data_IF_982703242986
#
_entry.id   IF_982703242986
#
_cell.length_a   1.000
_cell.length_b   1.000
_cell.length_c   1.000
_cell.angle_alpha   90.00
_cell.angle_beta   90.00
_cell.angle_gamma   90.00
#
_symmetry.space_group_name_H-M   'P 1'
#
loop_
_entity.id
_entity.type
_entity.pdbx_description
1 polymer ?
#
# COMPACT_ATOMS: atom_id res chain seq x y z
N UNK A 1 32.83 -3.31 -0.69
CA UNK A 1 32.13 -3.41 -1.93
C UNK A 1 31.68 -2.41 -2.78
N UNK A 2 30.23 -2.15 -2.33
CA UNK A 2 29.25 -0.91 -2.73
C UNK A 2 29.70 -0.13 -1.40
N UNK A 3 29.54 1.25 -2.07
CA UNK A 3 29.38 2.57 -1.73
C UNK A 3 28.67 3.21 -1.96
N UNK A 4 27.52 3.89 -1.53
CA UNK A 4 26.99 4.64 -1.89
C UNK A 4 27.04 6.34 -0.85
N UNK A 5 27.26 7.35 -0.96
CA UNK A 5 27.81 8.76 -0.82
C UNK A 5 26.69 9.43 -1.07
N UNK A 6 26.22 10.21 -0.13
CA UNK A 6 25.47 11.72 -0.86
C UNK A 6 24.64 11.52 -1.82
N UNK A 7 23.82 10.57 -1.97
CA UNK A 7 23.09 10.17 -3.32
C UNK A 7 21.75 10.76 -3.05
N UNK A 8 21.69 11.55 -4.28
CA UNK A 8 20.64 12.55 -4.49
C UNK A 8 20.00 12.11 -5.45
N UNK A 9 18.35 11.88 -5.82
CA UNK A 9 17.69 11.42 -6.98
C UNK A 9 16.16 12.30 -6.52
N UNK A 10 16.35 13.41 -7.11
CA UNK A 10 15.33 13.90 -7.79
C UNK A 10 15.28 14.82 -6.15
N UNK A 11 13.87 14.31 -5.44
CA UNK A 11 13.61 15.07 -4.65
C UNK A 11 13.97 14.18 -3.43
N UNK A 12 14.83 12.98 -3.62
CA UNK A 12 15.25 11.93 -2.98
C UNK A 12 16.70 12.26 -2.24
N UNK A 13 16.86 11.88 -0.67
CA UNK A 13 18.36 12.05 -0.90
C UNK A 13 18.68 13.38 0.63
N UNK A 14 19.89 13.76 0.95
CA UNK A 14 21.08 12.45 0.74
C UNK A 14 21.05 11.53 1.53
N UNK A 15 21.03 10.37 0.78
CA UNK A 15 21.42 8.66 1.38
C UNK A 15 22.85 8.07 1.26
N UNK A 16 23.50 7.95 2.50
CA UNK A 16 24.81 7.57 2.01
C UNK A 16 24.95 6.11 3.27
N UNK A 17 25.24 5.03 2.67
CA UNK A 17 26.00 3.78 3.37
C UNK A 17 27.05 2.52 2.59
N UNK A 18 27.17 1.82 2.80
CA UNK A 18 28.17 0.96 2.40
C UNK A 18 27.91 -0.39 2.58
N UNK A 19 27.89 -1.31 2.01
CA UNK A 19 28.05 -2.91 1.74
C UNK A 19 29.09 -3.53 2.04
N UNK A 20 29.78 -4.01 2.85
CA UNK A 20 30.84 -5.19 2.80
C UNK A 20 30.51 -6.57 2.26
N UNK A 21 31.55 -7.35 1.47
CA UNK A 21 31.36 -8.94 0.72
C UNK A 21 30.96 -9.65 1.46
N UNK A 22 29.62 -10.39 1.20
CA UNK A 22 28.41 -11.29 1.75
C UNK A 22 28.17 -10.83 3.18
N UNK A 23 27.81 -9.40 3.26
CA UNK A 23 27.12 -8.57 4.15
C UNK A 23 25.73 -8.91 3.67
N UNK A 24 24.76 -8.72 4.30
CA UNK A 24 22.90 -8.96 4.37
C UNK A 24 22.67 -7.76 5.19
N UNK A 25 22.34 -6.36 4.17
CA UNK A 25 21.65 -5.06 4.57
C UNK A 25 20.46 -5.20 4.71
N UNK A 26 19.25 -4.53 5.50
CA UNK A 26 18.12 -4.14 4.96
C UNK A 26 17.77 -2.92 4.81
N UNK A 27 17.41 -2.39 3.90
CA UNK A 27 16.99 -1.15 3.46
C UNK A 27 15.71 -1.07 4.38
N UNK A 28 15.64 -0.08 4.66
CA UNK A 28 14.10 0.31 5.25
C UNK A 28 13.86 1.72 5.05
N UNK A 29 12.41 1.83 5.50
CA UNK A 29 11.64 3.07 5.39
C UNK A 29 10.36 3.68 4.55
N UNK A 30 10.16 4.26 4.66
CA UNK A 30 8.45 4.42 4.06
C UNK A 30 8.44 4.26 2.81
N UNK A 31 7.07 3.62 2.46
CA UNK A 31 7.13 4.04 0.42
C UNK A 31 7.38 5.54 0.68
N UNK A 32 8.15 5.57 -0.42
CA UNK A 32 8.17 7.28 -0.96
C UNK A 32 9.64 7.54 -0.76
N UNK A 33 9.55 6.60 0.34
CA UNK A 33 11.62 7.30 0.90
C UNK A 33 12.58 7.40 -0.49
N UNK A 34 12.68 6.68 -1.36
CA UNK A 34 13.25 6.60 -2.19
C UNK A 34 14.07 5.24 -2.60
N UNK A 35 13.69 4.08 -1.77
CA UNK A 35 14.21 2.46 -1.13
C UNK A 35 14.48 1.78 -3.52
N UNK A 36 13.08 1.90 -3.43
CA UNK A 36 13.27 1.10 -4.95
C UNK A 36 14.11 1.94 -6.17
N UNK A 37 14.22 3.76 -5.73
CA UNK A 37 14.83 4.36 -6.53
C UNK A 37 16.07 4.15 -6.62
N UNK A 38 16.85 4.24 -5.39
CA UNK A 38 18.29 3.68 -4.68
C UNK A 38 18.91 2.54 -5.71
N UNK A 39 17.67 1.80 -5.39
CA UNK A 39 17.96 -0.03 -5.87
C UNK A 39 18.06 0.57 -7.73
N UNK A 40 17.33 0.85 -8.00
CA UNK A 40 17.51 1.61 -9.83
C UNK A 40 18.47 2.01 -10.35
N UNK A 41 19.02 3.28 -9.33
CA UNK A 41 20.37 3.63 -8.86
C UNK A 41 21.61 2.99 -9.29
N UNK A 42 21.38 1.99 -8.30
CA UNK A 42 22.89 1.45 -8.18
C UNK A 42 22.72 0.55 -9.12
N UNK A 43 21.96 0.11 -9.81
CA UNK A 43 21.81 -1.22 -11.10
C UNK A 43 21.88 0.21 -12.53
N UNK A 44 22.20 1.40 -12.10
CA UNK A 44 21.78 2.15 -13.58
C UNK A 44 20.54 2.20 -14.31
N UNK A 45 19.58 1.80 -13.66
CA UNK A 45 18.13 1.52 -14.41
C UNK A 45 16.77 2.79 -14.36
N UNK A 46 17.38 3.88 -13.53
CA UNK A 46 16.66 5.27 -13.02
C UNK A 46 15.91 5.40 -14.45
N UNK A 47 14.40 6.06 -14.47
CA UNK A 47 13.86 6.68 -15.68
C UNK A 47 14.68 7.87 -16.28
N UNK A 48 14.56 8.41 -17.27
CA UNK A 48 15.28 8.87 -18.31
C UNK A 48 15.04 10.36 -18.10
N UNK A 49 13.61 10.36 -17.25
CA UNK A 49 13.65 12.08 -16.35
C UNK A 49 13.88 12.41 -15.05
N UNK A 50 14.97 10.84 -14.44
CA UNK A 50 15.36 11.36 -12.95
C UNK A 50 17.04 11.07 -13.30
N UNK A 51 17.45 12.31 -12.81
CA UNK A 51 18.89 12.29 -12.57
C UNK A 51 19.50 11.90 -11.21
N UNK A 52 20.54 11.16 -11.10
CA UNK A 52 21.16 11.17 -9.53
C UNK A 52 22.49 11.57 -9.40
N UNK A 53 22.57 12.24 -8.28
CA UNK A 53 23.83 12.54 -7.73
C UNK A 53 24.71 12.58 -6.58
N UNK A 54 25.45 12.84 -6.36
CA UNK A 54 26.49 11.54 -5.39
C UNK A 54 27.48 11.07 -6.08
N UNK A 55 27.62 9.87 -5.46
CA UNK A 55 28.69 9.04 -5.55
C UNK A 55 27.69 7.31 -5.14
N UNK A 56 28.23 6.51 -6.06
CA UNK A 56 27.81 5.12 -6.04
C UNK A 56 28.83 4.26 -6.98
N UNK A 57 29.89 3.59 -5.70
CA UNK A 57 30.57 2.77 -6.39
C UNK A 57 30.79 1.69 -5.72
N UNK A 58 30.85 1.10 -6.84
CA UNK A 58 30.59 -0.71 -6.81
C UNK A 58 32.54 -1.36 -7.24
N UNK A 59 32.92 -2.21 -6.31
CA UNK A 59 34.27 -2.97 -6.00
C UNK A 59 35.46 -1.01 -6.59
N UNK A 60 35.26 -0.42 -5.89
CA UNK A 60 35.72 1.18 -6.18
C UNK A 60 35.68 1.77 -7.86
N UNK A 61 34.59 1.22 -8.61
CA UNK A 61 33.98 1.93 -10.20
C UNK A 61 33.24 2.97 -9.73
N UNK A 62 32.87 4.08 -10.13
CA UNK A 62 31.76 4.89 -10.27
C UNK A 62 30.99 4.13 -11.18
N UNK A 63 29.76 4.22 -10.28
CA UNK A 63 28.59 3.90 -11.45
C UNK A 63 27.75 4.82 -11.93
N UNK A 64 27.82 5.89 -11.68
CA UNK A 64 26.89 7.34 -11.91
C UNK A 64 27.89 8.01 -13.09
N UNK A 65 26.73 7.86 -13.96
CA UNK A 65 27.57 8.21 -15.47
C UNK A 65 28.46 7.19 -16.19
N UNK A 66 28.34 5.92 -15.67
CA UNK A 66 28.57 4.69 -16.55
C UNK A 66 28.16 4.78 -17.72
N UNK A 67 28.67 3.95 -18.82
CA UNK A 67 27.61 3.16 -20.23
C UNK A 67 27.12 2.33 -19.64
N UNK A 68 26.03 2.15 -20.47
CA UNK A 68 25.37 0.85 -20.10
C UNK A 68 26.02 -0.81 -20.60
N UNK A 69 26.90 -0.53 -21.14
CA UNK A 69 27.76 -2.03 -21.78
C UNK A 69 28.59 -2.02 -20.53
N UNK A 70 28.73 -1.04 -20.12
CA UNK A 70 29.99 -1.26 -18.71
C UNK A 70 29.25 -1.27 -17.42
N UNK A 71 27.79 -0.84 -17.23
CA UNK A 71 27.01 -1.24 -16.30
C UNK A 71 26.11 -2.68 -16.32
N UNK A 72 26.14 -3.46 -17.48
CA UNK A 72 25.89 -4.64 -17.69
C UNK A 72 26.84 -5.73 -17.58
N UNK A 73 28.41 -5.50 -17.38
CA UNK A 73 29.48 -6.72 -17.17
C UNK A 73 29.72 -6.51 -15.47
N UNK A 74 29.02 -5.95 -14.67
CA UNK A 74 28.94 -6.08 -13.22
C UNK A 74 28.50 -6.96 -12.88
N UNK A 75 28.90 -7.12 -11.60
CA UNK A 75 28.48 -8.69 -11.32
C UNK A 75 27.27 -8.06 -10.12
N UNK A 76 26.50 -7.56 -10.45
CA UNK A 76 25.09 -7.09 -10.01
C UNK A 76 24.05 -7.94 -10.60
N UNK A 77 23.25 -8.19 -9.73
CA UNK A 77 21.78 -8.65 -9.93
C UNK A 77 20.40 -7.76 -9.50
N UNK A 78 19.59 -7.68 -9.70
CA UNK A 78 18.20 -7.13 -9.12
C UNK A 78 17.05 -8.50 -9.62
N UNK A 79 16.04 -8.19 -7.89
CA UNK A 79 14.60 -9.20 -8.15
C UNK A 79 13.88 -7.78 -7.89
N UNK A 80 12.92 -7.64 -8.55
CA UNK A 80 12.08 -6.56 -8.91
C UNK A 80 10.95 -6.87 -8.62
N UNK A 81 10.52 -6.00 -7.37
CA UNK A 81 9.14 -6.00 -6.45
C UNK A 81 7.81 -6.78 -7.56
N UNK A 82 8.05 -6.27 -9.14
CA UNK A 82 6.54 -6.56 -9.68
C UNK A 82 7.37 -7.70 -10.57
N UNK A 83 7.06 -8.97 -10.92
CA UNK A 83 7.88 -9.95 -11.53
C UNK A 83 6.81 -9.89 -12.89
N UNK A 84 6.21 -9.81 -13.37
CA UNK A 84 5.74 -9.23 -14.74
C UNK A 84 6.64 -8.41 -15.28
N UNK A 85 6.74 -7.23 -14.80
CA UNK A 85 7.87 -6.29 -15.24
C UNK A 85 8.81 -6.97 -16.04
N UNK A 86 9.53 -7.46 -15.29
CA UNK A 86 11.02 -8.28 -15.59
C UNK A 86 10.96 -9.02 -16.45
N UNK A 87 9.99 -10.35 -16.24
CA UNK A 87 9.75 -11.27 -17.40
C UNK A 87 9.06 -10.98 -18.64
N UNK A 88 9.76 -11.24 -19.64
CA UNK A 88 9.06 -11.51 -21.23
C UNK A 88 7.85 -12.25 -21.25
N UNK A 89 6.60 -11.72 -21.07
CA UNK A 89 5.24 -12.48 -21.26
C UNK A 89 5.73 -13.23 -22.75
N UNK A 90 6.50 -13.49 -23.75
CA UNK A 90 5.66 -14.07 -24.77
C UNK A 90 7.41 -15.12 -24.61
N UNK A 91 8.21 -15.49 -23.94
CA UNK A 91 8.88 -16.32 -24.03
C UNK A 91 8.76 -17.07 -22.52
N UNK A 92 8.62 -18.60 -22.65
CA UNK A 92 8.26 -19.54 -21.57
C UNK A 92 9.44 -19.37 -20.58
N UNK A 93 9.17 -19.40 -19.34
CA UNK A 93 9.90 -19.87 -18.02
C UNK A 93 10.95 -21.29 -18.29
N UNK A 94 12.01 -21.33 -18.83
CA UNK A 94 12.69 -22.36 -19.12
C UNK A 94 12.37 -23.37 -18.17
N UNK A 95 12.63 -23.06 -16.84
CA UNK A 95 12.18 -23.79 -15.50
C UNK A 95 11.05 -24.58 -15.60
N UNK A 96 9.92 -23.84 -15.62
CA UNK A 96 8.25 -24.27 -15.77
C UNK A 96 7.78 -24.71 -17.24
N UNK A 97 8.40 -24.62 -18.67
CA UNK A 97 7.42 -24.71 -20.01
C UNK A 97 6.80 -23.89 -19.99
N UNK A 98 6.35 -22.84 -19.11
CA UNK A 98 5.26 -22.47 -19.52
C UNK A 98 5.50 -20.28 -19.59
N UNK A 99 4.42 -19.86 -19.65
CA UNK A 99 4.63 -18.26 -20.15
C UNK A 99 4.61 -17.75 -18.78
N UNK A 100 4.94 -16.53 -18.14
CA UNK A 100 4.90 -16.30 -17.26
C UNK A 100 3.19 -15.95 -16.43
N UNK A 101 2.19 -15.68 -17.47
CA UNK A 101 0.93 -15.53 -16.91
C UNK A 101 -0.14 -16.63 -16.64
N UNK A 102 0.77 -17.82 -16.95
CA UNK A 102 0.47 -19.30 -16.76
C UNK A 102 1.09 -19.33 -14.98
N UNK A 103 1.82 -19.19 -14.50
CA UNK A 103 2.50 -19.17 -13.20
C UNK A 103 1.90 -18.38 -12.33
N UNK A 104 1.85 -19.44 -11.48
CA UNK A 104 1.41 -18.72 -9.84
C UNK A 104 2.58 -17.30 -9.51
N UNK A 105 1.99 -16.57 -8.49
CA UNK A 105 3.11 -15.40 -7.75
C UNK A 105 4.27 -15.80 -7.42
N UNK A 106 4.40 -17.10 -6.51
CA UNK A 106 5.59 -17.31 -6.14
C UNK A 106 6.65 -18.09 -7.05
N UNK A 107 6.37 -18.66 -8.22
CA UNK A 107 6.53 -19.72 -9.61
C UNK A 107 7.16 -18.87 -10.00
N UNK A 108 6.63 -17.21 -10.10
CA UNK A 108 7.36 -16.20 -10.91
C UNK A 108 8.41 -15.94 -10.23
N UNK A 109 8.24 -15.03 -8.86
CA UNK A 109 9.24 -14.66 -8.03
C UNK A 109 10.58 -15.88 -8.29
N UNK A 110 10.52 -16.71 -8.15
CA UNK A 110 11.09 -17.72 -8.10
C UNK A 110 11.86 -17.85 -9.17
N UNK A 111 11.42 -17.73 -10.50
CA UNK A 111 12.09 -17.67 -11.70
C UNK A 111 13.00 -16.28 -12.02
N UNK A 112 12.59 -15.43 -11.38
CA UNK A 112 13.47 -14.06 -10.98
C UNK A 112 14.64 -13.85 -10.37
N UNK A 113 14.58 -14.67 -9.57
CA UNK A 113 15.63 -15.05 -8.27
C UNK A 113 16.48 -16.01 -8.93
N UNK A 114 16.19 -17.20 -9.61
CA UNK A 114 17.52 -17.89 -10.69
C UNK A 114 17.86 -17.14 -11.68
N UNK A 115 16.99 -16.36 -12.70
CA UNK A 115 17.36 -15.72 -13.61
C UNK A 115 18.20 -14.62 -12.62
N UNK A 116 18.35 -13.74 -12.23
CA UNK A 116 19.25 -12.94 -11.13
C UNK A 116 20.56 -13.67 -10.65
N UNK A 117 20.59 -14.88 -10.27
CA UNK A 117 21.60 -15.53 -9.54
C UNK A 117 22.21 -16.38 -10.92
N UNK A 118 21.78 -16.81 -12.12
CA UNK A 118 22.03 -17.29 -12.76
C UNK A 118 23.90 -16.35 -13.39
N UNK A 119 23.81 -15.32 -13.28
CA UNK A 119 25.05 -14.44 -13.54
C UNK A 119 26.45 -14.70 -12.43
N UNK A 120 25.81 -15.20 -11.39
CA UNK A 120 26.66 -15.25 -9.89
C UNK A 120 27.05 -14.39 -9.63
N UNK A 121 26.37 -13.16 -9.28
CA UNK A 121 26.41 -12.04 -8.79
C UNK A 121 27.00 -11.73 -7.37
N UNK A 122 27.58 -10.87 -7.06
CA UNK A 122 28.45 -10.11 -5.76
C UNK A 122 27.58 -9.98 -5.18
N UNK A 123 26.84 -9.14 -5.53
CA UNK A 123 25.15 -8.54 -5.16
C UNK A 123 24.16 -8.31 -5.42
N UNK A 124 23.27 -9.10 -4.52
CA UNK A 124 21.89 -9.46 -4.72
C UNK A 124 20.56 -7.98 -4.08
N UNK A 125 20.00 -7.51 -5.25
CA UNK A 125 19.16 -6.26 -4.67
C UNK A 125 17.22 -7.14 -4.55
N UNK A 126 17.18 -7.05 -3.90
CA UNK A 126 15.81 -7.44 -3.77
C UNK A 126 15.21 -6.29 -3.36
N UNK A 127 14.09 -5.93 -4.25
CA UNK A 127 12.97 -4.93 -3.69
C UNK A 127 11.68 -5.29 -3.74
N UNK A 128 11.00 -5.85 -2.61
CA UNK A 128 10.26 -6.23 -2.21
C UNK A 128 9.80 -7.35 -2.41
N UNK A 129 10.68 -8.38 -1.99
CA UNK A 129 10.88 -9.89 -3.04
C UNK A 129 9.40 -10.53 -2.51
N UNK A 130 8.65 -10.62 -1.22
CA UNK A 130 7.82 -10.98 -1.02
C UNK A 130 6.02 -10.37 -1.06
N UNK A 131 6.16 -9.36 -1.79
CA UNK A 131 4.75 -8.46 -1.72
C UNK A 131 4.14 -8.96 -2.17
N UNK A 132 2.73 -9.12 -1.85
CA UNK A 132 1.50 -9.76 -2.64
C UNK A 132 1.31 -11.54 -2.46
N UNK A 133 2.59 -12.11 -1.85
CA UNK A 133 2.59 -13.60 -1.89
C UNK A 133 1.97 -13.93 -0.78
N UNK A 134 1.19 -14.97 -0.23
CA UNK A 134 0.54 -15.74 1.10
C UNK A 134 2.26 -15.98 1.93
N UNK A 135 1.46 -15.83 3.20
CA UNK A 135 2.92 -16.31 4.28
C UNK A 135 3.44 -17.69 3.97
N UNK A 136 2.97 -18.60 3.71
CA UNK A 136 3.56 -20.05 2.86
C UNK A 136 4.45 -19.46 2.29
N UNK A 137 4.49 -19.08 0.98
CA UNK A 137 5.12 -18.82 -0.16
C UNK A 137 6.27 -17.70 0.39
N UNK A 138 5.74 -16.92 1.21
CA UNK A 138 6.68 -15.94 1.29
C UNK A 138 7.72 -16.62 1.83
N UNK A 139 7.73 -17.50 3.03
CA UNK A 139 8.40 -17.84 3.40
C UNK A 139 9.87 -18.58 2.87
N UNK A 140 9.32 -19.25 1.97
CA UNK A 140 9.86 -20.36 0.96
C UNK A 140 10.58 -19.32 -0.12
N UNK A 141 9.85 -18.37 -0.50
CA UNK A 141 11.11 -17.16 -1.03
C UNK A 141 11.86 -17.13 -0.01
N UNK A 142 12.07 -16.71 1.09
CA UNK A 142 12.86 -16.07 1.60
C UNK A 142 13.92 -17.29 2.20
N UNK A 143 13.87 -18.48 2.27
CA UNK A 143 14.66 -19.03 2.25
C UNK A 143 15.32 -19.50 1.19
N UNK A 144 15.04 -19.16 -0.39
CA UNK A 144 15.18 -19.58 -1.44
C UNK A 144 16.30 -18.55 -1.57
N UNK A 145 15.87 -16.96 -1.27
CA UNK A 145 17.41 -15.79 -1.20
C UNK A 145 18.12 -16.21 0.03
N UNK A 146 17.70 -16.54 1.05
CA UNK A 146 19.22 -17.02 1.77
C UNK A 146 19.86 -17.77 1.52
N UNK A 147 19.27 -18.81 0.79
CA UNK A 147 20.24 -19.79 0.27
C UNK A 147 21.32 -19.74 -0.71
N UNK A 148 20.20 -18.84 -1.46
CA UNK A 148 21.11 -17.96 -2.69
C UNK A 148 22.31 -17.01 -2.63
N UNK A 149 22.01 -16.48 -1.32
CA UNK A 149 23.04 -15.45 -0.65
C UNK A 149 24.01 -15.78 0.20
N UNK A 150 24.64 -16.89 0.21
CA UNK A 150 25.57 -17.77 1.05
C UNK A 150 27.50 -17.00 0.33
N UNK A 151 28.23 -16.84 1.13
CA UNK A 151 29.27 -17.25 1.15
C UNK A 151 29.85 -15.53 0.93
N UNK A 152 30.37 -15.23 0.00
CA UNK A 152 31.24 -14.00 -0.76
C UNK A 152 29.78 -13.23 -1.42
N UNK A 153 28.72 -13.85 -1.64
CA UNK A 153 27.33 -12.64 -2.25
C UNK A 153 26.92 -11.82 -1.33
N UNK A 154 26.88 -10.49 -1.40
CA UNK A 154 26.03 -9.97 -1.11
C UNK A 154 24.55 -9.66 -0.71
N UNK A 155 23.78 -9.48 0.25
CA UNK A 155 22.17 -8.95 0.04
C UNK A 155 22.12 -7.51 0.11
N UNK A 156 21.36 -6.49 -0.67
CA UNK A 156 20.11 -5.57 0.06
C UNK A 156 19.04 -5.92 -0.68
N UNK A 157 18.66 -6.03 0.99
CA UNK A 157 17.07 -6.02 0.94
C UNK A 157 16.78 -5.37 1.66
N UNK A 158 15.18 -4.97 0.68
CA UNK A 158 14.54 -3.68 0.61
C UNK A 158 13.23 -3.96 1.05
N UNK A 159 12.56 -4.39 2.32
CA UNK A 159 11.21 -4.47 2.68
C UNK A 159 10.48 -3.25 3.19
N UNK A 160 9.33 -3.43 3.80
CA UNK A 160 8.60 -2.58 4.44
C UNK A 160 7.90 -3.84 5.53
N UNK A 161 7.90 -5.17 5.63
CA UNK A 161 8.03 -6.41 6.41
C UNK A 161 9.45 -6.15 6.98
N UNK A 162 8.87 -6.01 8.34
CA UNK A 162 9.97 -5.97 10.21
C UNK A 162 10.90 -7.93 10.03
N UNK A 163 9.49 -8.07 10.15
CA UNK A 163 10.15 -9.70 10.31
C UNK A 163 11.10 -10.52 9.10
N UNK A 164 10.98 -10.20 8.09
CA UNK A 164 11.80 -10.78 6.83
C UNK A 164 12.56 -9.74 7.01
N UNK A 165 12.84 -8.55 7.78
CA UNK A 165 14.29 -7.59 7.45
C UNK A 165 15.08 -8.13 8.11
N UNK A 166 14.51 -8.51 9.60
CA UNK A 166 15.35 -9.14 10.94
C UNK A 166 15.68 -10.81 10.58
N UNK A 167 14.81 -11.54 9.80
CA UNK A 167 15.23 -13.12 9.31
C UNK A 167 16.42 -12.65 7.78
N UNK A 168 16.14 -11.69 7.43
CA UNK A 168 17.25 -11.67 6.34
C UNK A 168 18.83 -11.06 6.65
N UNK A 169 18.35 -10.26 7.17
CA UNK A 169 19.56 -9.26 7.17
C UNK A 169 20.71 -9.03 8.75
N UNK A 170 21.43 -8.68 8.46
CA UNK A 170 22.52 -8.83 9.94
C UNK A 170 22.47 -7.20 10.28
N UNK A 171 22.06 -6.04 9.18
CA UNK A 171 22.35 -5.08 10.01
C UNK A 171 21.04 -4.09 8.76
N UNK A 172 20.31 -3.19 9.45
CA UNK A 172 19.45 -2.32 9.03
C UNK A 172 19.57 -1.00 8.71
N UNK A 173 19.43 -0.07 7.54
CA UNK A 173 19.68 1.20 7.30
C UNK A 173 18.72 1.77 7.06
N UNK A 174 18.29 2.47 7.20
CA UNK A 174 16.92 3.75 7.26
C UNK A 174 17.02 4.83 6.75
N UNK A 175 16.20 4.92 5.85
CA UNK A 175 16.40 5.89 4.72
C UNK A 175 14.89 6.70 5.11
N UNK A 176 14.56 8.16 4.74
CA UNK A 176 14.12 9.13 4.90
C UNK A 176 13.82 9.30 6.39
N UNK A 177 14.22 10.60 6.94
CA UNK A 177 13.42 11.38 7.92
C UNK A 177 12.34 11.47 7.29
N UNK A 178 11.13 10.83 7.60
CA UNK A 178 10.12 10.94 7.30
C UNK A 178 9.53 11.72 8.88
N UNK A 179 9.51 12.61 8.96
CA UNK A 179 8.54 13.33 10.11
C UNK A 179 7.35 12.98 9.53
N UNK A 180 6.84 11.64 10.27
CA UNK A 180 5.54 11.44 10.35
C UNK A 180 4.81 12.92 10.82
N UNK A 181 3.70 13.36 9.68
CA UNK A 181 3.51 14.66 10.70
C UNK A 181 2.78 14.03 11.96
N UNK A 182 2.65 14.73 12.87
CA UNK A 182 2.23 14.55 14.02
C UNK A 182 0.83 14.47 13.56
N UNK A 183 0.21 13.55 13.30
CA UNK A 183 -0.98 12.94 13.09
C UNK A 183 -1.53 12.61 14.64
N UNK A 184 -1.67 12.87 15.38
CA UNK A 184 -2.30 13.06 16.80
C UNK A 184 -3.69 12.69 16.30
N UNK A 185 -3.81 11.96 17.04
CA UNK A 185 -5.58 11.19 16.32
C UNK A 185 -6.13 12.54 16.98
N UNK A 186 -7.44 12.88 16.08
CA UNK A 186 -7.85 14.02 16.14
C UNK A 186 -8.91 13.78 17.56
N UNK A 187 -9.10 15.03 18.81
CA UNK A 187 -10.20 14.91 19.52
C UNK A 187 -11.06 14.09 19.25
N UNK A 188 -11.20 13.31 19.93
CA UNK A 188 -12.77 12.58 20.04
C UNK A 188 -14.06 13.74 20.22
N UNK A 189 -14.62 13.57 19.16
CA UNK A 189 -16.10 14.57 19.16
C UNK A 189 -17.14 14.25 19.99
N UNK A 190 -17.76 15.32 20.32
CA UNK A 190 -18.94 14.96 20.88
C UNK A 190 -19.90 13.96 20.27
N UNK A 191 -19.71 12.58 20.41
CA UNK A 191 -20.62 11.71 19.52
C UNK A 191 -22.28 12.26 19.49
N UNK A 192 -23.16 12.49 18.31
CA UNK A 192 -24.39 12.54 18.81
C UNK A 192 -25.23 11.30 18.13
N UNK A 193 -26.20 11.10 17.51
CA UNK A 193 -27.52 10.40 17.35
C UNK A 193 -26.99 9.43 16.66
N UNK A 194 -27.20 8.00 16.89
CA UNK A 194 -26.94 6.52 15.51
C UNK A 194 -27.18 7.02 14.18
N UNK A 195 -26.30 7.01 13.61
CA UNK A 195 -26.65 7.18 12.00
C UNK A 195 -26.32 6.27 11.45
N UNK A 196 -25.78 4.69 11.85
CA UNK A 196 -25.75 4.12 11.30
C UNK A 196 -25.53 3.02 12.48
N UNK A 197 -26.75 1.86 12.06
CA UNK A 197 -27.23 0.68 13.14
C UNK A 197 -27.35 -0.71 12.20
N UNK A 198 -26.28 -1.67 12.68
CA UNK A 198 -26.77 -3.11 12.32
C UNK A 198 -27.47 -3.72 13.46
N UNK A 199 -28.41 -4.62 13.55
CA UNK A 199 -28.99 -5.38 14.34
C UNK A 199 -29.28 -7.09 13.83
N UNK A 200 -28.10 -7.80 14.68
CA UNK A 200 -27.86 -9.30 14.36
C UNK A 200 -27.76 -9.63 12.70
N UNK A 201 -26.77 -9.05 12.09
CA UNK A 201 -26.86 -8.65 10.38
C UNK A 201 -26.27 -9.99 10.22
N UNK A 202 -26.50 -10.66 9.22
CA UNK A 202 -26.11 -11.68 9.02
C UNK A 202 -26.16 -12.29 7.20
N UNK A 203 -24.74 -12.31 6.11
CA UNK A 203 -25.24 -12.50 5.21
C UNK A 203 -24.12 -13.81 5.20
N UNK A 204 -25.16 -14.45 3.68
CA UNK A 204 -24.52 -15.86 2.94
C UNK A 204 -24.30 -15.92 2.02
N UNK A 205 -22.86 -15.93 1.04
CA UNK A 205 -23.23 -16.15 -0.38
C UNK A 205 -23.09 -17.71 -0.71
N UNK A 206 -23.56 -18.25 -1.39
CA UNK A 206 -23.89 -19.70 -1.89
C UNK A 206 -23.10 -20.72 -0.81
N UNK A 207 -23.72 -20.25 0.78
CA UNK A 207 -23.66 -21.01 1.80
C UNK A 207 -22.34 -20.82 2.25
N UNK A 208 -21.74 -20.32 1.99
CA UNK A 208 -20.63 -19.43 2.94
C UNK A 208 -20.95 -17.92 3.52
N UNK A 209 -21.18 -18.09 4.60
CA UNK A 209 -21.72 -16.72 5.57
C UNK A 209 -20.21 -16.32 5.48
N UNK A 210 -20.21 -14.95 5.45
CA UNK A 210 -19.43 -13.70 5.18
C UNK A 210 -19.70 -13.11 6.23
N UNK A 211 -20.73 -12.38 7.12
CA UNK A 211 -20.74 -11.85 8.12
C UNK A 211 -21.89 -12.76 8.84
N UNK A 212 -21.64 -12.87 10.23
CA UNK A 212 -22.50 -14.12 11.24
C UNK A 212 -22.67 -12.73 12.53
N UNK A 213 -24.06 -12.71 12.79
CA UNK A 213 -24.92 -12.19 13.94
C UNK A 213 -23.62 -10.83 14.23
N UNK A 214 -23.85 -10.07 13.43
CA UNK A 214 -23.11 -8.48 13.52
C UNK A 214 -23.97 -7.41 14.07
N UNK A 215 -23.72 -6.59 14.89
CA UNK A 215 -24.36 -5.80 15.43
C UNK A 215 -23.32 -4.57 15.69
N UNK A 216 -23.76 -3.71 15.18
CA UNK A 216 -22.62 -2.64 14.99
C UNK A 216 -23.62 -1.20 15.26
N UNK A 217 -22.97 -0.28 16.14
CA UNK A 217 -23.68 1.41 16.47
C UNK A 217 -22.62 2.19 15.74
N UNK A 218 -22.85 3.00 14.90
CA UNK A 218 -21.83 4.53 14.76
C UNK A 218 -22.50 5.70 14.90
N UNK A 219 -22.40 6.43 15.49
CA UNK A 219 -23.11 7.61 15.97
C UNK A 219 -22.58 8.52 14.80
N UNK A 220 -23.29 9.93 14.88
CA UNK A 220 -22.89 11.15 14.36
C UNK A 220 -21.21 11.84 15.09
N UNK A 221 -20.64 12.06 13.77
CA UNK A 221 -19.61 12.71 14.52
C UNK A 221 -18.05 11.83 14.44
N UNK A 222 -18.23 10.49 14.96
CA UNK A 222 -17.61 9.28 15.33
C UNK A 222 -16.64 8.26 13.92
N UNK A 223 -15.60 8.91 14.52
CA UNK A 223 -14.76 8.05 13.35
C UNK A 223 -14.17 6.78 13.26
N UNK A 224 -14.73 5.45 13.25
CA UNK A 224 -14.56 4.61 13.56
C UNK A 224 -13.79 3.12 12.54
N UNK A 225 -12.49 2.89 13.06
CA UNK A 225 -11.64 2.20 12.06
C UNK A 225 -12.37 0.48 11.92
N UNK A 226 -12.21 -0.06 11.07
CA UNK A 226 -12.77 -1.46 11.26
C UNK A 226 -11.63 -2.34 10.76
N UNK A 227 -10.77 -3.05 11.18
CA UNK A 227 -9.75 -3.98 10.83
C UNK A 227 -10.40 -5.14 11.23
N UNK A 228 -9.30 -5.88 10.24
CA UNK A 228 -9.44 -7.56 10.27
C UNK A 228 -8.52 -8.08 9.01
N UNK A 229 -8.61 -9.32 9.02
CA UNK A 229 -7.94 -9.97 8.14
C UNK A 229 -8.55 -10.51 6.53
N UNK A 230 -7.42 -10.42 5.71
CA UNK A 230 -8.37 -10.81 4.62
C UNK A 230 -9.52 -11.91 4.43
N UNK A 231 -10.93 -11.54 3.78
CA UNK A 231 -11.69 -12.64 3.89
C UNK A 231 -12.54 -12.33 5.31
N UNK A 232 -12.03 -10.90 6.38
CA UNK A 232 -12.88 -11.14 7.66
C UNK A 232 -14.46 -10.76 7.51
N UNK A 233 -14.48 -10.44 5.92
CA UNK A 233 -16.20 -9.33 5.95
C UNK A 233 -15.98 -7.98 5.41
N UNK A 234 -15.03 -7.58 5.85
CA UNK A 234 -15.17 -5.79 5.64
C UNK A 234 -15.67 -5.12 4.30
N UNK A 235 -15.44 -6.06 3.55
CA UNK A 235 -16.26 -5.53 1.91
C UNK A 235 -17.05 -6.33 1.81
N UNK A 236 -17.70 -6.98 2.68
CA UNK A 236 -19.14 -7.39 2.41
C UNK A 236 -19.93 -6.27 3.35
N UNK A 237 -18.86 -6.11 4.90
CA UNK A 237 -19.98 -4.91 5.31
C UNK A 237 -20.03 -3.79 5.08
N UNK A 238 -19.13 -3.21 4.25
CA UNK A 238 -19.71 -1.51 3.14
C UNK A 238 -20.79 -1.80 2.23
N UNK A 239 -20.65 -3.08 1.84
CA UNK A 239 -21.63 -3.41 0.50
C UNK A 239 -22.76 -3.37 1.45
N UNK A 240 -23.19 -3.86 2.19
CA UNK A 240 -24.56 -3.78 3.37
C UNK A 240 -24.56 -2.44 3.31
N UNK A 241 -23.64 -1.27 3.92
CA UNK A 241 -24.15 0.08 4.33
C UNK A 241 -24.07 1.18 3.50
N UNK A 242 -24.22 0.27 1.81
CA UNK A 242 -23.73 0.88 0.98
C UNK A 242 -25.06 0.91 -0.04
N UNK A 243 -25.96 -0.36 0.83
CA UNK A 243 -27.35 -0.36 -0.43
C UNK A 243 -26.87 -1.64 -1.39
N UNK A 244 -25.50 -1.96 -1.96
CA UNK A 244 -25.29 -2.59 -2.51
C UNK A 244 -25.58 -4.07 -2.44
N UNK A 245 -26.22 -4.69 -1.42
CA UNK A 245 -26.18 -5.87 -1.06
C UNK A 245 -27.49 -6.10 0.05
N UNK A 246 -28.20 -6.53 0.18
CA UNK A 246 -29.14 -6.98 1.31
C UNK A 246 -28.73 -7.86 2.22
N UNK A 247 -28.65 -7.86 3.57
CA UNK A 247 -28.39 -8.94 4.81
C UNK A 247 -29.33 -9.59 4.33
N UNK A 248 -29.16 -11.39 4.85
CA UNK A 248 -29.75 -12.34 4.47
C UNK A 248 -30.50 -12.25 5.68
N UNK A 249 -29.97 -12.09 6.88
CA UNK A 249 -31.30 -11.91 8.19
C UNK A 249 -30.51 -10.86 8.83
N UNK A 250 -31.01 -10.47 9.95
CA UNK A 250 -31.26 -8.54 10.98
C UNK A 250 -31.44 -7.59 9.84
N UNK A 251 -31.00 -6.31 10.20
CA UNK A 251 -31.47 -5.43 9.90
C UNK A 251 -30.25 -3.70 9.79
N UNK A 252 -30.13 -3.48 8.38
CA UNK A 252 -29.17 -2.07 8.72
C UNK A 252 -29.87 -1.36 8.46
N UNK A 253 -29.82 -0.13 9.32
CA UNK A 253 -30.31 0.93 9.03
C UNK A 253 -29.23 2.16 9.14
N UNK A 254 -29.40 3.38 7.74
CA UNK A 254 -28.45 4.21 7.04
C UNK A 254 -29.47 5.41 7.45
N UNK A 255 -29.12 6.50 8.44
CA UNK A 255 -30.36 7.40 8.65
C UNK A 255 -29.74 8.95 7.55
N UNK A 256 -28.55 9.00 7.24
CA UNK A 256 -27.97 10.19 6.79
C UNK A 256 -26.95 9.33 5.49
N UNK A 257 -27.12 10.55 4.35
CA UNK A 257 -26.50 10.71 2.99
C UNK A 257 -24.92 10.33 3.40
N UNK A 258 -24.56 8.72 2.57
CA UNK A 258 -23.36 8.62 2.66
C UNK A 258 -22.51 7.74 1.44
N UNK A 259 -21.24 8.64 1.53
CA UNK A 259 -20.33 8.45 0.15
C UNK A 259 -19.25 7.48 0.63
N UNK A 260 -18.58 7.05 -0.29
CA UNK A 260 -17.70 5.93 -0.81
C UNK A 260 -16.28 6.01 -1.27
N UNK A 261 -15.33 6.05 -0.46
CA UNK A 261 -13.98 6.27 -1.09
C UNK A 261 -13.37 4.75 -1.36
N UNK A 262 -13.40 4.12 -3.19
CA UNK A 262 -13.28 2.94 -3.28
C UNK A 262 -11.96 2.62 -2.85
N UNK A 263 -11.37 1.09 -3.08
CA UNK A 263 -10.19 0.74 -3.01
C UNK A 263 -9.22 0.60 -3.93
N UNK A 264 -9.32 0.74 -4.87
CA UNK A 264 -9.14 1.04 -6.29
C UNK A 264 -9.57 2.11 -7.27
N UNK A 265 -9.15 2.76 -7.15
CA UNK A 265 -8.94 4.10 -8.08
C UNK A 265 -9.14 4.16 -9.56
N UNK A 266 -8.37 2.94 -9.89
CA UNK A 266 -8.66 2.87 -11.37
C UNK A 266 -9.81 2.24 -12.43
N UNK A 267 -9.97 1.27 -11.26
CA UNK A 267 -11.45 0.55 -11.57
C UNK A 267 -12.83 1.10 -11.34
N UNK A 268 -12.46 2.87 -10.10
CA UNK A 268 -13.70 3.09 -9.81
C UNK A 268 -13.90 4.47 -10.60
N UNK A 269 -12.79 5.00 -11.17
CA UNK A 269 -13.14 6.12 -12.06
C UNK A 269 -13.27 5.97 -13.79
N UNK A 270 -14.22 6.27 -14.04
CA UNK A 270 -14.66 6.21 -15.57
C UNK A 270 -13.45 6.86 -16.40
N UNK A 271 -12.78 6.00 -17.25
CA UNK A 271 -11.42 6.80 -18.26
C UNK A 271 -11.96 7.01 -19.36
N UNK A 272 -13.24 7.52 -19.53
CA UNK A 272 -13.54 8.42 -20.64
C UNK A 272 -14.07 9.76 -20.57
N UNK A 273 -14.18 9.79 -19.19
CA UNK A 273 -14.63 11.23 -18.36
C UNK A 273 -13.77 11.61 -18.02
N UNK A 274 -13.85 13.65 -18.20
CA UNK A 274 -12.57 14.32 -17.84
C UNK A 274 -13.13 14.36 -16.18
N UNK A 275 -11.82 14.44 -15.57
CA UNK A 275 -11.58 14.40 -13.70
C UNK A 275 -13.33 15.20 -12.87
N UNK A 276 -13.20 16.66 -13.52
CA UNK A 276 -14.29 17.26 -13.14
C UNK A 276 -15.43 16.32 -13.07
N UNK A 277 -15.72 16.17 -14.50
CA UNK A 277 -17.21 15.58 -14.64
C UNK A 277 -17.72 14.09 -13.66
N UNK A 278 -16.52 13.58 -13.20
CA UNK A 278 -16.57 12.22 -12.51
C UNK A 278 -16.35 12.53 -11.21
N UNK A 279 -15.92 13.81 -10.20
CA UNK A 279 -16.35 14.73 -9.44
C UNK A 279 -17.85 15.07 -9.05
N UNK A 280 -18.13 15.80 -10.08
CA UNK A 280 -19.45 15.89 -9.98
C UNK A 280 -20.51 14.67 -9.83
N UNK A 281 -20.17 13.74 -10.20
CA UNK A 281 -21.19 12.34 -9.91
C UNK A 281 -21.73 12.16 -8.33
N UNK A 282 -20.55 12.54 -7.86
CA UNK A 282 -20.79 12.75 -6.16
C UNK A 282 -21.63 13.96 -5.49
N UNK A 283 -22.36 14.75 -6.50
CA UNK A 283 -23.76 15.25 -6.12
C UNK A 283 -23.14 16.82 -6.36
N UNK A 284 -22.27 17.37 -6.97
CA UNK A 284 -21.59 18.59 -7.10
C UNK A 284 -21.89 19.30 -8.38
N UNK A 285 -21.79 20.19 -8.48
CA UNK A 285 -21.66 20.97 -10.00
C UNK A 285 -20.62 20.92 -10.56
N UNK A 286 -20.32 21.24 -11.69
CA UNK A 286 -18.57 22.05 -12.52
C UNK A 286 -18.08 22.32 -11.60
N UNK A 287 -18.58 23.66 -10.91
CA UNK A 287 -17.07 24.79 -10.04
C UNK A 287 -16.88 24.28 -8.93
N UNK A 288 -18.39 23.83 -7.87
CA UNK A 288 -17.88 22.57 -6.73
C UNK A 288 -16.63 21.64 -7.32
N UNK A 289 -17.00 21.09 -7.99
CA UNK A 289 -16.29 19.58 -8.61
C UNK A 289 -14.30 20.40 -8.55
N UNK A 290 -14.76 21.51 -9.92
CA UNK A 290 -12.49 22.37 -9.81
C UNK A 290 -12.83 22.92 -8.58
N UNK A 291 -13.01 23.65 -7.80
CA UNK A 291 -12.73 23.82 -6.28
C UNK A 291 -12.53 22.68 -5.30
N UNK A 292 -13.34 21.71 -5.47
CA UNK A 292 -12.52 20.54 -4.25
C UNK A 292 -11.09 19.63 -5.36
N UNK A 293 -11.56 19.47 -6.64
CA UNK A 293 -9.76 19.09 -7.16
C UNK A 293 -8.89 19.94 -6.73
N UNK A 294 -9.07 21.13 -6.71
CA UNK A 294 -8.03 22.15 -6.58
C UNK A 294 -7.46 22.23 -5.18
N UNK A 295 -8.54 21.86 -3.89
CA UNK A 295 -8.10 21.65 -2.85
C UNK A 295 -7.61 20.35 -2.31
N UNK A 296 -7.75 19.03 -3.28
CA UNK A 296 -6.95 18.20 -3.19
C UNK A 296 -5.62 18.53 -3.79
N UNK A 297 -5.40 19.34 -4.58
CA UNK A 297 -3.68 19.48 -4.82
C UNK A 297 -3.97 18.93 -6.40
N UNK A 298 -4.79 18.54 -7.17
CA UNK A 298 -5.53 18.28 -8.37
C UNK A 298 -5.82 19.50 -9.31
N UNK A 299 -4.38 20.10 -10.26
CA UNK A 299 -4.76 21.36 -11.27
C UNK A 299 -5.60 20.02 -12.74
N UNK A 300 -5.86 20.90 -13.86
CA UNK A 300 -6.37 20.61 -14.92
C UNK A 300 -7.63 19.49 -15.18
N UNK A 301 -8.72 20.20 -14.23
CA UNK A 301 -9.63 19.42 -14.29
C UNK A 301 -10.44 18.66 -15.70
N UNK A 302 -10.33 19.27 -16.65
CA UNK A 302 -10.67 18.57 -18.19
C UNK A 302 -9.93 17.07 -18.70
N UNK A 303 -8.26 16.95 -17.94
CA UNK A 303 -7.89 16.59 -18.37
C UNK A 303 -8.52 14.66 -17.86
N UNK A 304 -8.18 13.62 -17.85
CA UNK A 304 -8.70 12.38 -18.07
C UNK A 304 -7.99 11.56 -17.07
N UNK A 305 -8.49 10.39 -16.43
CA UNK A 305 -7.86 9.71 -15.31
C UNK A 305 -6.40 9.30 -15.62
N UNK A 306 -6.41 8.97 -17.06
CA UNK A 306 -4.85 8.12 -17.31
C UNK A 306 -3.52 9.27 -17.27
N UNK A 307 -4.23 10.17 -17.24
CA UNK A 307 -3.04 11.58 -17.40
C UNK A 307 -2.87 12.00 -15.93
N UNK A 308 -2.95 11.80 -14.69
CA UNK A 308 -2.92 11.20 -13.41
C UNK A 308 -1.73 9.62 -12.73
N UNK A 309 -1.24 10.03 -11.71
CA UNK A 309 -0.31 9.47 -10.81
C UNK A 309 -1.42 8.73 -9.82
N UNK A 310 -0.79 6.75 -9.38
CA UNK A 310 -1.60 6.66 -8.63
C UNK A 310 -2.31 7.25 -7.39
N UNK A 311 -1.61 8.37 -6.46
CA UNK A 311 -1.75 8.82 -5.70
C UNK A 311 -2.51 10.09 -5.99
N UNK A 312 -2.57 10.61 -7.27
CA UNK A 312 -3.39 12.10 -7.75
C UNK A 312 -5.24 11.17 -7.98
N UNK A 313 -4.39 9.84 -8.62
CA UNK A 313 -5.92 9.23 -8.82
C UNK A 313 -6.98 9.12 -7.27
N UNK A 314 -6.35 8.79 -6.48
CA UNK A 314 -6.77 8.55 -5.03
C UNK A 314 -7.02 9.82 -4.66
N UNK A 315 -6.69 10.96 -4.68
CA UNK A 315 -7.25 11.99 -3.93
C UNK A 315 -8.24 12.54 -5.10
N UNK A 316 -8.50 12.21 -6.47
CA UNK A 316 -9.42 12.43 -7.23
C UNK A 316 -10.90 11.83 -6.48
N UNK A 317 -10.97 10.48 -6.43
CA UNK A 317 -11.60 9.33 -5.96
C UNK A 317 -12.16 10.15 -4.51
N UNK A 318 -10.99 10.52 -3.76
CA UNK A 318 -11.66 11.49 -2.10
C UNK A 318 -12.60 12.60 -2.57
N UNK A 319 -12.21 13.59 -3.63
CA UNK A 319 -12.47 14.74 -4.17
C UNK A 319 -14.11 14.28 -4.73
N UNK A 320 -14.71 13.38 -5.40
CA UNK A 320 -16.06 12.71 -5.79
C UNK A 320 -16.60 12.30 -4.46
N UNK A 321 -15.76 11.38 -3.45
CA UNK A 321 -16.55 11.38 -2.29
C UNK A 321 -17.47 12.51 -1.51
N UNK A 322 -16.01 13.78 -1.74
CA UNK A 322 -16.67 14.58 -0.37
C UNK A 322 -17.19 15.99 -1.13
N UNK A 323 -17.60 15.70 -2.53
CA UNK A 323 -17.40 16.96 -3.14
C UNK A 323 -19.47 17.49 -3.26
N UNK A 324 -19.95 16.42 -2.79
CA UNK A 324 -22.15 16.18 -2.57
C UNK A 324 -21.53 17.01 -0.59
N UNK A 325 -20.99 17.03 0.07
CA UNK A 325 -20.86 17.09 1.07
C UNK A 325 -21.61 16.02 2.10
N UNK A 326 -21.26 14.62 2.09
CA UNK A 326 -22.22 13.79 2.68
C UNK A 326 -22.03 14.04 4.40
N UNK A 327 -22.82 13.73 5.30
CA UNK A 327 -22.85 13.40 6.37
C UNK A 327 -21.71 12.30 7.06
N UNK A 328 -21.67 10.82 6.05
CA UNK A 328 -21.20 9.61 5.98
C UNK A 328 -20.14 9.79 5.15
N UNK A 329 -18.82 9.91 5.86
CA UNK A 329 -17.82 9.03 4.38
C UNK A 329 -17.09 7.54 4.85
N UNK A 330 -17.55 6.16 3.93
CA UNK A 330 -16.71 5.31 3.73
C UNK A 330 -15.55 5.15 3.76
N UNK A 331 -14.62 4.84 3.89
CA UNK A 331 -13.15 4.97 3.11
C UNK A 331 -12.62 3.58 2.79
N UNK A 332 -12.85 2.55 2.00
CA UNK A 332 -12.24 1.23 2.08
C UNK A 332 -10.77 1.03 1.59
N UNK A 333 -9.94 0.33 2.46
CA UNK A 333 -8.20 0.83 1.90
C UNK A 333 -7.95 1.73 1.51
N UNK A 334 -8.25 3.50 1.44
CA UNK A 334 -8.12 4.37 0.65
C UNK A 334 -6.50 4.36 0.64
N UNK A 335 -5.62 4.16 1.24
CA UNK A 335 -4.14 4.18 0.96
C UNK A 335 -3.36 3.28 1.17
N UNK A 336 -3.92 2.27 0.98
CA UNK A 336 -3.30 0.56 0.81
C UNK A 336 -2.24 0.63 -0.50
N UNK A 337 -2.39 1.25 -1.38
CA UNK A 337 -1.91 0.80 -2.98
C UNK A 337 -0.98 2.25 -2.98
N UNK A 338 -0.77 3.18 -1.92
CA UNK A 338 0.10 4.47 -2.10
C UNK A 338 1.54 4.26 -1.61
N UNK A 339 2.23 5.11 -2.34
CA UNK A 339 3.52 5.35 -1.61
C UNK A 339 3.31 5.78 -0.73
N UNK A 340 4.70 6.62 0.11
CA UNK A 340 4.52 6.25 1.57
C UNK A 340 4.15 8.49 1.73
N UNK A 341 4.55 8.97 0.52
CA UNK A 341 4.22 10.88 0.32
C UNK A 341 3.14 11.10 -0.11
N UNK A 342 2.47 10.25 -1.27
CA UNK A 342 1.27 9.83 -1.36
C UNK A 342 0.02 9.59 -0.35
N UNK A 343 0.35 8.65 0.24
CA UNK A 343 -0.32 8.10 1.51
C UNK A 343 -0.17 9.43 2.63
N UNK A 344 1.03 9.95 2.78
CA UNK A 344 0.42 11.10 4.24
C UNK A 344 -0.16 12.35 3.59
N UNK A 345 -0.14 12.19 2.16
CA UNK A 345 -0.93 13.39 1.45
C UNK A 345 -1.99 13.00 1.76
N UNK A 346 -2.60 11.96 1.70
CA UNK A 346 -3.75 11.74 1.53
C UNK A 346 -4.63 11.23 3.09
N UNK A 347 -3.82 11.05 3.88
CA UNK A 347 -4.37 10.69 5.33
C UNK A 347 -4.65 12.00 6.02
N UNK A 348 -3.72 13.50 5.53
CA UNK A 348 -3.75 14.48 5.90
C UNK A 348 -5.19 15.26 5.23
N UNK A 349 -5.64 14.91 3.87
CA UNK A 349 -6.72 15.31 3.40
C UNK A 349 -7.86 14.71 3.94
N UNK A 350 -7.84 13.55 3.99
CA UNK A 350 -8.60 12.81 4.82
C UNK A 350 -9.03 13.57 6.14
N UNK A 351 -7.90 13.36 6.76
CA UNK A 351 -8.31 14.09 8.41
C UNK A 351 -9.19 15.86 8.16
N UNK A 352 -8.85 16.71 7.32
CA UNK A 352 -9.07 18.17 7.19
C UNK A 352 -10.72 17.84 6.64
N UNK A 353 -10.28 17.00 5.27
CA UNK A 353 -12.04 17.01 4.57
C UNK A 353 -12.96 16.46 5.71
N UNK A 354 -12.63 15.22 6.31
CA UNK A 354 -13.64 14.65 6.92
C UNK A 354 -14.05 15.42 8.39
N UNK A 355 -13.84 16.45 8.95
CA UNK A 355 -13.12 16.69 10.45
C UNK A 355 -14.66 17.02 10.70
N UNK A 356 -15.78 17.08 9.68
CA UNK A 356 -17.37 17.55 10.17
C UNK A 356 -17.94 16.21 10.07
N UNK A 357 -17.56 15.57 9.82
CA UNK A 357 -17.79 14.31 9.51
C UNK A 357 -18.12 13.16 9.90
N UNK A 358 -18.93 11.75 9.97
CA UNK A 358 -19.08 10.80 10.45
C UNK A 358 -18.37 9.89 9.22
N UNK A 359 -16.84 9.18 9.97
CA UNK A 359 -15.85 8.53 9.02
C UNK A 359 -15.75 7.22 9.90
N UNK A 360 -16.35 6.37 8.95
CA UNK A 360 -15.70 4.44 8.91
C UNK A 360 -14.86 4.25 7.86
N UNK A 361 -13.52 3.68 8.45
CA UNK A 361 -12.67 3.62 7.74
C UNK A 361 -12.25 2.65 8.14
N UNK A 362 -12.09 1.85 6.98
CA UNK A 362 -11.49 0.10 6.65
C UNK A 362 -10.33 0.12 6.26
N UNK A 363 -9.41 -0.88 7.03
CA UNK A 363 -7.90 -1.08 6.70
C UNK A 363 -7.37 -2.16 7.42
N UNK A 364 -6.34 -3.02 6.28
CA UNK A 364 -5.52 -3.63 7.40
C UNK A 364 -4.22 -3.54 8.23
N UNK A 365 -3.71 -2.02 7.73
CA UNK A 365 -2.97 -1.09 8.53
C UNK A 365 -3.23 -0.52 9.62
N UNK A 366 -2.90 -0.81 11.11
CA UNK A 366 -3.23 -0.58 12.12
C UNK A 366 -2.91 1.04 12.32
N UNK A 367 -1.45 0.99 12.17
CA UNK A 367 -0.82 2.34 12.08
C UNK A 367 -1.57 3.49 11.60
N UNK A 368 -2.08 3.45 10.32
CA UNK A 368 -3.29 4.19 9.81
C UNK A 368 -4.61 4.60 10.62
N UNK A 369 -4.98 3.56 11.00
CA UNK A 369 -6.30 3.32 12.06
C UNK A 369 -6.32 4.36 13.06
N UNK A 370 -4.83 3.97 13.65
CA UNK A 370 -4.36 4.96 15.22
C UNK A 370 -4.59 6.23 14.75
N UNK A 371 -4.00 6.46 13.42
CA UNK A 371 -4.05 7.97 13.52
C UNK A 371 -5.23 8.62 13.10
N UNK A 372 -6.64 7.59 12.49
CA UNK A 372 -7.26 8.37 11.83
C UNK A 372 -8.53 8.04 13.15
N UNK A 373 -8.68 7.07 13.82
CA UNK A 373 -9.75 6.55 14.49
C UNK A 373 -9.40 6.40 15.73
N UNK A 374 -10.59 7.17 16.48
CA UNK A 374 -10.26 7.07 18.27
C UNK A 374 -10.96 6.00 18.63
N UNK A 375 -11.80 5.33 17.50
CA UNK A 375 -12.21 4.23 17.81
C UNK A 375 -12.35 3.36 17.09
N UNK A 376 -12.25 1.62 17.23
CA UNK A 376 -11.69 0.75 16.42
C UNK A 376 -13.03 -0.42 16.65
N UNK A 377 -13.33 -1.00 15.83
CA UNK A 377 -13.55 -2.25 15.80
C UNK A 377 -13.29 -3.10 14.91
N UNK A 378 -12.93 -4.48 15.56
CA UNK A 378 -12.14 -6.04 15.58
C UNK A 378 -13.43 -7.06 14.75
N UNK A 379 -12.67 -6.88 13.04
CA UNK A 379 -13.86 -7.84 12.30
C UNK A 379 -12.87 -9.45 12.07
N UNK A 380 -13.54 -10.36 12.65
CA UNK A 380 -12.96 -11.23 12.10
C UNK A 380 -14.07 -12.77 12.44
N UNK A 381 -13.81 -13.33 10.92
CA UNK A 381 -14.76 -14.92 10.49
C UNK A 381 -16.18 -14.10 10.56
N UNK A 382 -16.21 -12.59 10.21
CA UNK A 382 -17.54 -12.64 9.92
C UNK A 382 -18.12 -11.72 11.19
N UNK A 383 -17.57 -12.23 12.58
CA UNK A 383 -18.08 -11.28 13.73
C UNK A 383 -17.14 -10.25 14.01
N UNK A 384 -17.93 -9.20 14.08
CA UNK A 384 -16.97 -8.60 15.69
C UNK A 384 -17.12 -8.87 16.81
N UNK A 385 -15.16 -9.31 16.87
CA UNK A 385 -14.74 -9.85 18.45
C UNK A 385 -14.56 -8.96 19.40
N UNK A 386 -13.96 -7.72 19.18
CA UNK A 386 -14.03 -6.71 20.27
C UNK A 386 -13.91 -5.51 19.43
N UNK A 387 -14.14 -4.25 20.50
CA UNK A 387 -14.81 -2.72 20.06
C UNK A 387 -14.44 -1.99 21.30
N UNK A 388 -13.60 -0.74 20.40
CA UNK A 388 -13.37 0.21 21.36
C UNK A 388 -12.22 1.44 20.99
N UNK A 389 -11.76 1.85 22.78
CA UNK A 389 -10.96 2.89 22.20
C UNK A 389 -9.67 2.22 21.38
N UNK A 390 -9.21 2.48 20.02
CA UNK A 390 -8.04 2.11 19.03
C UNK A 390 -6.70 2.06 19.97
N UNK A 391 -6.46 2.26 20.62
CA UNK A 391 -4.82 2.60 21.66
C UNK A 391 -5.17 1.00 22.00
N UNK A 392 -6.34 1.11 23.08
CA UNK A 392 -6.40 -0.45 24.29
C UNK A 392 -7.05 -1.37 23.36
N UNK A 393 -7.94 -1.76 22.23
CA UNK A 393 -7.96 -2.72 21.58
C UNK A 393 -6.82 -2.90 21.06
N UNK A 394 -6.47 -2.57 19.86
CA UNK A 394 -5.15 -2.40 19.31
C UNK A 394 -3.50 -3.25 20.11
N UNK A 395 -3.92 -2.73 21.10
CA UNK A 395 -2.26 -3.43 21.92
C UNK A 395 -2.49 -4.44 22.32
N UNK A 396 -3.88 -5.73 22.03
CA UNK A 396 -4.43 -6.16 22.49
C UNK A 396 -4.07 -7.81 21.24
N UNK A 397 -3.85 -6.86 19.89
CA UNK A 397 -3.95 -7.53 18.71
C UNK A 397 -2.32 -7.12 17.92
N UNK A 398 -1.12 -6.91 19.00
CA UNK A 398 0.02 -6.67 18.41
C UNK A 398 0.57 -7.03 17.36
N UNK A 399 0.06 -7.58 16.53
CA UNK A 399 0.08 -7.98 14.98
C UNK A 399 -1.48 -9.03 14.50
N UNK A 400 -1.64 -8.32 13.72
CA UNK A 400 -3.01 -8.70 12.68
C UNK A 400 -3.19 -10.28 12.90
N UNK A 401 -4.19 -11.02 13.62
CA UNK A 401 -4.30 -12.45 14.00
C UNK A 401 -4.52 -13.04 12.37
N UNK A 402 -2.96 -13.81 12.00
CA UNK A 402 -2.99 -14.52 10.68
C UNK A 402 -4.36 -15.51 10.71
N UNK A 403 -4.85 -15.62 9.36
CA UNK A 403 -6.30 -16.44 9.50
C UNK A 403 -5.67 -17.92 9.78
N UNK A 404 -6.33 -18.33 10.69
CA UNK A 404 -6.48 -19.62 10.94
C UNK A 404 -6.80 -20.64 9.76
N UNK A 405 -6.33 -21.51 9.42
CA UNK A 405 -5.80 -22.59 8.16
C UNK A 405 -7.50 -23.23 7.86
#
# INVERSE_FOLDING_TARGET
MLTVKDLRIGPVGPISFDIAPGERVGLVGDSGSGKSLTALAIMGLLPDNLEATGSIRFEGQEIIGMRDKQLRSLPLAMVFQEPMTALDPLMKVAEYGRFPHQLSGGQRQRALIHMAMARNPKLLICDEPTTALDPLTQAEILDEIAAATTGDTALLFISHDHAAVERMCDRVIRIGDITTPDLSAPPTPSLGEPVITLENVTKTYRGVTALDDVSLTVREGERLGIVGGSGSGKSTLLKLLTDLSQPTSGTVTVTKPLHMVFQDPKSSLNPRMPVWKIVAEGGGTREEAERVLHEVGIDGADRYPRDFSGGQRQRISLARAVVGKPDILLADEAVSALDATSRAQVLELLQRLTKDMTLVFVSHDMDVVKHLCPTVAVLQDGRIVDRGETSKVLSRYGTPPAATP
#
